data_IF_144334328102
#
_entry.id   IF_144334328102
#
_cell.length_a   1.000
_cell.length_b   1.000
_cell.length_c   1.000
_cell.angle_alpha   90.00
_cell.angle_beta   90.00
_cell.angle_gamma   90.00
#
_symmetry.space_group_name_H-M   'P 1'
#
loop_
_entity.id
_entity.type
_entity.pdbx_description
1 polymer ?
2 non-polymer ?
3 water ?
#
# COMPACT_ATOMS: atom_id res chain seq x y z
N UNK A 2 -3.28 19.04 8.47
CA UNK A 2 -1.85 18.93 8.71
C UNK A 2 -1.25 17.77 7.94
N UNK A 3 0.00 17.43 8.22
CA UNK A 3 0.62 16.30 7.57
C UNK A 3 0.17 15.03 8.26
N UNK A 4 0.02 15.10 9.57
CA UNK A 4 -0.43 13.96 10.32
C UNK A 4 -1.71 13.40 9.73
N UNK A 5 -2.59 14.27 9.28
CA UNK A 5 -3.84 13.83 8.68
C UNK A 5 -3.62 12.92 7.50
N UNK A 6 -2.80 13.35 6.55
CA UNK A 6 -2.56 12.55 5.37
C UNK A 6 -2.08 11.18 5.75
N UNK A 7 -1.24 11.13 6.75
CA UNK A 7 -0.78 9.84 7.26
C UNK A 7 -1.94 9.04 7.85
N UNK A 8 -2.85 9.72 8.54
CA UNK A 8 -3.97 9.01 9.13
C UNK A 8 -4.89 8.43 8.06
N UNK A 9 -5.00 9.08 6.89
CA UNK A 9 -5.80 8.50 5.81
C UNK A 9 -5.27 7.13 5.39
N UNK A 10 -3.95 6.99 5.27
CA UNK A 10 -3.39 5.70 4.90
C UNK A 10 -3.59 4.68 6.01
N UNK A 11 -3.37 5.08 7.27
CA UNK A 11 -3.76 4.20 8.37
C UNK A 11 -5.19 3.70 8.19
N UNK A 12 -6.10 4.59 7.76
CA UNK A 12 -7.52 4.26 7.62
C UNK A 12 -7.74 3.18 6.57
N UNK A 13 -7.21 3.39 5.37
CA UNK A 13 -7.48 2.40 4.33
C UNK A 13 -6.81 1.06 4.66
N UNK A 14 -5.54 1.08 5.05
CA UNK A 14 -4.91 -0.18 5.39
C UNK A 14 -5.71 -0.89 6.47
N UNK A 15 -6.23 -0.13 7.44
CA UNK A 15 -7.00 -0.74 8.51
C UNK A 15 -8.32 -1.31 8.02
N UNK A 16 -8.87 -0.81 6.90
CA UNK A 16 -10.09 -1.42 6.36
C UNK A 16 -9.80 -2.81 5.80
N UNK A 17 -8.65 -2.96 5.15
CA UNK A 17 -8.25 -4.32 4.76
C UNK A 17 -7.91 -5.20 5.98
N UNK A 18 -7.31 -4.60 7.01
CA UNK A 18 -7.02 -5.38 8.21
C UNK A 18 -8.30 -5.79 8.92
N UNK A 19 -9.34 -4.95 8.86
CA UNK A 19 -10.64 -5.31 9.40
C UNK A 19 -11.18 -6.55 8.72
N UNK A 20 -11.07 -6.61 7.38
CA UNK A 20 -11.49 -7.83 6.68
C UNK A 20 -10.70 -9.06 7.12
N UNK A 21 -9.38 -8.91 7.31
CA UNK A 21 -8.59 -10.06 7.75
C UNK A 21 -8.95 -10.47 9.17
N UNK A 22 -9.23 -9.49 10.03
CA UNK A 22 -9.69 -9.78 11.38
C UNK A 22 -10.97 -10.61 11.36
N UNK A 23 -11.92 -10.24 10.50
CA UNK A 23 -13.16 -10.99 10.42
C UNK A 23 -12.92 -12.40 9.90
N UNK A 24 -11.94 -12.60 9.01
CA UNK A 24 -11.63 -13.97 8.61
C UNK A 24 -11.07 -14.77 9.76
N UNK A 25 -10.22 -14.15 10.60
CA UNK A 25 -9.72 -14.85 11.78
C UNK A 25 -10.87 -15.22 12.71
N UNK A 26 -11.79 -14.27 12.94
CA UNK A 26 -12.93 -14.51 13.81
C UNK A 26 -13.82 -15.62 13.27
N UNK A 27 -13.91 -15.76 11.95
CA UNK A 27 -14.72 -16.80 11.33
C UNK A 27 -14.03 -18.15 11.28
N UNK A 28 -12.72 -18.21 11.53
CA UNK A 28 -11.98 -19.45 11.37
C UNK A 28 -11.66 -19.81 9.94
N UNK A 29 -11.53 -18.82 9.05
CA UNK A 29 -11.39 -19.10 7.62
C UNK A 29 -10.09 -18.60 7.00
N UNK A 30 -9.20 -17.97 7.76
CA UNK A 30 -8.03 -17.33 7.16
C UNK A 30 -7.02 -18.38 6.73
N UNK A 31 -6.41 -18.18 5.57
CA UNK A 31 -5.39 -19.07 5.02
C UNK A 31 -4.01 -18.63 5.47
N UNK A 32 -2.98 -19.47 5.30
CA UNK A 32 -1.62 -19.02 5.64
C UNK A 32 -1.18 -17.82 4.83
N UNK A 33 -1.54 -17.77 3.54
CA UNK A 33 -1.20 -16.63 2.71
C UNK A 33 -1.85 -15.35 3.24
N UNK A 34 -3.09 -15.44 3.72
CA UNK A 34 -3.76 -14.27 4.29
C UNK A 34 -3.19 -13.89 5.65
N UNK A 35 -2.75 -14.87 6.45
CA UNK A 35 -2.05 -14.54 7.70
C UNK A 35 -0.76 -13.77 7.41
N UNK A 36 -0.06 -14.15 6.34
CA UNK A 36 1.15 -13.42 5.96
C UNK A 36 0.81 -12.03 5.45
N UNK A 37 -0.26 -11.91 4.67
CA UNK A 37 -0.72 -10.58 4.27
C UNK A 37 -1.04 -9.71 5.49
N UNK A 38 -1.75 -10.26 6.48
CA UNK A 38 -2.10 -9.47 7.66
C UNK A 38 -0.86 -9.01 8.41
N UNK A 39 0.13 -9.90 8.57
CA UNK A 39 1.38 -9.49 9.21
C UNK A 39 2.05 -8.34 8.45
N UNK A 40 2.09 -8.43 7.11
CA UNK A 40 2.71 -7.36 6.33
C UNK A 40 1.96 -6.03 6.49
N UNK A 41 0.63 -6.07 6.42
CA UNK A 41 -0.16 -4.87 6.60
C UNK A 41 0.00 -4.28 8.00
N UNK A 42 0.13 -5.13 9.02
CA UNK A 42 0.36 -4.60 10.37
C UNK A 42 1.67 -3.83 10.44
N UNK A 43 2.72 -4.37 9.80
CA UNK A 43 4.01 -3.66 9.77
C UNK A 43 3.91 -2.35 8.98
N UNK A 44 3.21 -2.37 7.85
CA UNK A 44 3.08 -1.14 7.06
C UNK A 44 2.32 -0.06 7.83
N UNK A 45 1.20 -0.46 8.44
CA UNK A 45 0.43 0.47 9.25
C UNK A 45 1.29 1.04 10.36
N UNK A 46 1.99 0.16 11.09
CA UNK A 46 2.79 0.61 12.22
C UNK A 46 3.89 1.59 11.78
N UNK A 47 4.47 1.39 10.59
CA UNK A 47 5.49 2.34 10.17
C UNK A 47 4.88 3.72 9.99
N UNK A 48 3.68 3.77 9.41
CA UNK A 48 3.03 5.07 9.24
C UNK A 48 2.61 5.66 10.59
N UNK A 49 2.06 4.84 11.48
CA UNK A 49 1.64 5.36 12.78
C UNK A 49 2.83 5.86 13.57
N UNK A 50 3.99 5.22 13.43
CA UNK A 50 5.19 5.72 14.08
C UNK A 50 5.57 7.09 13.55
N UNK A 51 5.51 7.28 12.22
CA UNK A 51 5.87 8.59 11.68
C UNK A 51 4.90 9.67 12.15
N UNK A 52 3.60 9.34 12.23
CA UNK A 52 2.61 10.31 12.69
C UNK A 52 2.82 10.65 14.17
N UNK A 53 3.21 9.66 14.96
CA UNK A 53 3.60 9.89 16.35
C UNK A 53 4.79 10.84 16.44
N UNK A 54 5.82 10.60 15.63
CA UNK A 54 7.00 11.45 15.69
C UNK A 54 6.65 12.89 15.33
N UNK A 55 5.78 13.07 14.33
CA UNK A 55 5.39 14.42 13.94
C UNK A 55 4.58 15.10 15.04
N UNK A 56 3.67 14.37 15.69
CA UNK A 56 2.92 14.99 16.77
C UNK A 56 3.80 15.30 17.97
N UNK A 57 4.79 14.46 18.26
CA UNK A 57 5.69 14.77 19.36
C UNK A 57 6.55 15.99 19.04
N UNK A 58 6.97 16.12 17.78
CA UNK A 58 7.70 17.31 17.35
C UNK A 58 6.85 18.57 17.50
N UNK A 59 5.57 18.50 17.12
CA UNK A 59 4.69 19.67 17.27
C UNK A 59 4.52 20.05 18.74
N UNK A 60 4.25 19.06 19.60
CA UNK A 60 4.06 19.35 21.02
C UNK A 60 5.31 19.95 21.65
N UNK A 61 6.49 19.43 21.29
CA UNK A 61 7.72 19.97 21.89
C UNK A 61 8.12 21.31 21.30
N UNK A 62 7.75 21.59 20.05
CA UNK A 62 7.97 22.93 19.51
C UNK A 62 7.07 23.95 20.18
N UNK A 63 5.81 23.57 20.47
CA UNK A 63 4.92 24.48 21.18
C UNK A 63 5.30 24.61 22.65
N UNK A 64 5.92 23.57 23.19
CA UNK A 64 6.38 23.64 24.55
C UNK A 64 7.48 24.66 24.53
N UNK A 65 8.11 24.80 23.38
CA UNK A 65 9.19 25.76 23.25
C UNK A 65 8.62 27.08 22.78
N UNK A 66 7.30 27.19 22.70
CA UNK A 66 6.69 28.47 22.36
C UNK A 66 5.90 28.95 23.55
N UNK A 67 6.37 28.63 24.75
CA UNK A 67 5.69 29.05 25.96
C UNK A 67 6.66 29.03 27.12
N UNK B 4 -6.96 -10.57 -15.68
CA UNK B 4 -7.45 -9.25 -16.07
C UNK B 4 -7.66 -8.40 -14.84
N UNK B 5 -8.84 -8.49 -14.25
CA UNK B 5 -9.08 -7.78 -13.01
C UNK B 5 -8.18 -8.39 -11.99
N UNK B 6 -7.73 -9.61 -12.27
CA UNK B 6 -6.84 -10.29 -11.37
C UNK B 6 -5.54 -9.53 -11.29
N UNK B 7 -5.03 -9.05 -12.41
CA UNK B 7 -3.82 -8.25 -12.25
C UNK B 7 -4.12 -6.93 -11.55
N UNK B 8 -5.27 -6.33 -11.87
CA UNK B 8 -5.69 -5.08 -11.23
C UNK B 8 -6.00 -5.29 -9.75
N UNK B 9 -6.57 -6.44 -9.38
CA UNK B 9 -6.72 -6.72 -7.95
C UNK B 9 -5.39 -7.09 -7.31
N UNK B 10 -4.52 -7.78 -8.06
CA UNK B 10 -3.28 -8.29 -7.48
C UNK B 10 -2.35 -7.16 -7.08
N UNK B 11 -2.22 -6.13 -7.91
CA UNK B 11 -1.30 -5.05 -7.56
C UNK B 11 -1.96 -3.95 -6.71
N UNK B 12 -3.13 -4.20 -6.13
CA UNK B 12 -3.72 -3.19 -5.25
C UNK B 12 -2.94 -3.07 -3.94
N UNK B 13 -2.57 -4.21 -3.34
CA UNK B 13 -1.72 -4.17 -2.15
C UNK B 13 -0.39 -3.49 -2.46
N UNK B 14 0.19 -3.82 -3.61
CA UNK B 14 1.47 -3.24 -4.00
C UNK B 14 1.35 -1.73 -4.16
N UNK B 15 0.32 -1.26 -4.87
CA UNK B 15 0.16 0.18 -5.06
C UNK B 15 -0.17 0.91 -3.76
N UNK B 16 -0.84 0.25 -2.80
CA UNK B 16 -1.07 0.90 -1.51
C UNK B 16 0.24 1.07 -0.74
N UNK B 17 1.06 0.02 -0.71
CA UNK B 17 2.37 0.14 -0.07
C UNK B 17 3.21 1.23 -0.75
N UNK B 18 3.16 1.31 -2.08
CA UNK B 18 3.95 2.34 -2.77
C UNK B 18 3.45 3.73 -2.44
N UNK B 19 2.13 3.90 -2.29
CA UNK B 19 1.61 5.20 -1.89
C UNK B 19 2.11 5.58 -0.49
N UNK B 20 2.23 4.58 0.38
CA UNK B 20 2.75 4.85 1.72
C UNK B 20 4.23 5.23 1.67
N UNK B 21 5.01 4.57 0.81
CA UNK B 21 6.41 4.96 0.63
C UNK B 21 6.53 6.36 0.02
N UNK B 22 5.62 6.72 -0.89
CA UNK B 22 5.60 8.07 -1.44
C UNK B 22 5.38 9.11 -0.34
N UNK B 23 4.44 8.85 0.55
CA UNK B 23 4.22 9.77 1.66
C UNK B 23 5.46 9.89 2.53
N UNK B 24 6.17 8.78 2.77
CA UNK B 24 7.40 8.88 3.57
C UNK B 24 8.49 9.67 2.86
N UNK B 25 8.59 9.53 1.53
CA UNK B 25 9.53 10.37 0.77
C UNK B 25 9.15 11.84 0.92
N UNK B 26 7.87 12.14 0.74
CA UNK B 26 7.46 13.53 0.77
C UNK B 26 7.66 14.14 2.15
N UNK B 27 7.58 13.34 3.19
CA UNK B 27 7.85 13.87 4.52
C UNK B 27 9.31 13.78 4.88
N UNK B 28 10.10 13.17 4.02
CA UNK B 28 11.53 13.15 4.28
C UNK B 28 11.97 12.16 5.34
N UNK B 29 11.20 11.09 5.56
CA UNK B 29 11.51 10.16 6.65
C UNK B 29 11.79 8.74 6.16
N UNK B 30 11.88 8.52 4.85
CA UNK B 30 12.07 7.18 4.31
C UNK B 30 13.52 6.76 4.50
N UNK B 31 13.75 5.48 4.77
CA UNK B 31 15.11 4.99 4.96
C UNK B 31 15.65 4.47 3.65
N UNK B 32 16.96 4.18 3.56
CA UNK B 32 17.49 3.65 2.30
C UNK B 32 17.00 2.26 2.02
N UNK B 33 16.81 1.46 3.07
CA UNK B 33 16.15 0.17 2.91
C UNK B 33 14.76 0.33 2.30
N UNK B 34 14.00 1.31 2.77
CA UNK B 34 12.65 1.48 2.24
C UNK B 34 12.70 2.00 0.81
N UNK B 35 13.77 2.73 0.45
CA UNK B 35 13.90 3.21 -0.93
C UNK B 35 14.22 2.07 -1.87
N UNK B 36 15.06 1.13 -1.43
CA UNK B 36 15.28 -0.07 -2.23
C UNK B 36 14.01 -0.91 -2.33
N UNK B 37 13.22 -0.98 -1.26
CA UNK B 37 11.93 -1.66 -1.34
C UNK B 37 11.03 -1.00 -2.38
N UNK B 38 10.97 0.33 -2.38
CA UNK B 38 10.13 1.03 -3.36
C UNK B 38 10.57 0.70 -4.77
N UNK B 39 11.88 0.68 -5.03
CA UNK B 39 12.36 0.32 -6.36
C UNK B 39 11.92 -1.10 -6.72
N UNK B 40 12.03 -2.04 -5.76
CA UNK B 40 11.67 -3.42 -6.05
C UNK B 40 10.18 -3.55 -6.37
N UNK B 41 9.35 -2.88 -5.59
CA UNK B 41 7.91 -2.95 -5.83
C UNK B 41 7.53 -2.28 -7.14
N UNK B 42 8.19 -1.17 -7.48
CA UNK B 42 7.99 -0.55 -8.78
C UNK B 42 8.29 -1.54 -9.91
N UNK B 43 9.31 -2.35 -9.79
CA UNK B 43 9.55 -3.33 -10.84
C UNK B 43 8.44 -4.37 -10.93
N UNK B 44 8.01 -4.90 -9.80
CA UNK B 44 6.95 -5.89 -9.79
C UNK B 44 5.66 -5.38 -10.41
N UNK B 45 5.26 -4.17 -10.06
CA UNK B 45 4.04 -3.61 -10.60
C UNK B 45 4.13 -3.43 -12.11
N UNK B 46 5.23 -2.87 -12.57
CA UNK B 46 5.41 -2.70 -14.00
C UNK B 46 5.31 -4.03 -14.71
N UNK B 47 5.86 -5.07 -14.13
CA UNK B 47 5.74 -6.38 -14.73
C UNK B 47 4.28 -6.73 -14.82
N UNK B 48 3.55 -6.55 -13.73
CA UNK B 48 2.11 -6.81 -13.73
C UNK B 48 1.41 -5.96 -14.78
N UNK B 49 1.75 -4.69 -14.87
CA UNK B 49 1.02 -3.84 -15.78
C UNK B 49 1.41 -4.09 -17.23
N UNK B 50 2.64 -4.55 -17.49
CA UNK B 50 2.95 -4.98 -18.85
C UNK B 50 2.13 -6.20 -19.24
N UNK B 51 1.99 -7.18 -18.33
CA UNK B 51 1.16 -8.34 -18.64
C UNK B 51 -0.29 -7.95 -18.87
N UNK B 52 -0.80 -6.99 -18.08
CA UNK B 52 -2.18 -6.54 -18.26
C UNK B 52 -2.35 -5.82 -19.59
N UNK B 53 -1.35 -5.05 -20.01
CA UNK B 53 -1.41 -4.42 -21.32
C UNK B 53 -1.43 -5.46 -22.43
N UNK B 54 -0.57 -6.48 -22.31
CA UNK B 54 -0.59 -7.57 -23.28
C UNK B 54 -1.97 -8.21 -23.36
N UNK B 55 -2.57 -8.51 -22.21
CA UNK B 55 -3.91 -9.12 -22.20
C UNK B 55 -4.96 -8.19 -22.82
N UNK B 56 -4.88 -6.89 -22.52
CA UNK B 56 -5.82 -5.93 -23.10
C UNK B 56 -5.70 -5.89 -24.61
N UNK B 57 -4.47 -5.83 -25.13
CA UNK B 57 -4.27 -5.82 -26.57
C UNK B 57 -4.78 -7.10 -27.21
N UNK B 58 -4.55 -8.25 -26.55
CA UNK B 58 -5.04 -9.52 -27.09
C UNK B 58 -6.56 -9.56 -27.12
N UNK B 59 -7.21 -9.06 -26.07
CA UNK B 59 -8.67 -8.98 -26.10
C UNK B 59 -9.14 -8.05 -27.21
N UNK B 60 -8.49 -6.90 -27.36
CA UNK B 60 -8.91 -5.96 -28.40
C UNK B 60 -8.76 -6.58 -29.78
N UNK B 61 -7.73 -7.36 -30.00
CA UNK B 61 -7.60 -7.97 -31.30
C UNK B 61 -8.60 -9.10 -31.48
N UNK B 62 -8.76 -9.94 -30.49
CA UNK B 62 -9.76 -10.98 -30.63
C UNK B 62 -11.12 -10.38 -30.98
N UNK B 63 -11.45 -9.25 -30.35
CA UNK B 63 -12.69 -8.55 -30.66
C UNK B 63 -12.64 -7.90 -32.04
N UNK B 64 -11.44 -7.53 -32.50
CA UNK B 64 -11.28 -6.93 -33.81
C UNK B 64 -11.45 -7.97 -34.91
N UNK B 65 -10.98 -9.18 -34.66
CA UNK B 65 -11.06 -10.24 -35.66
C UNK B 65 -12.45 -10.83 -35.73
N UNK B 66 -13.04 -11.08 -34.58
CA UNK B 66 -14.38 -11.62 -34.54
C UNK B 66 -15.26 -10.90 -35.53
N UNK B 67 -15.12 -9.60 -35.60
CA UNK B 67 -16.03 -8.84 -36.44
C UNK B 67 -15.37 -8.30 -37.70
N UNK B 68 -14.07 -8.07 -37.67
CA UNK B 68 -13.41 -7.49 -38.82
C UNK B 68 -13.22 -8.43 -39.96
X LIG C 1 -17.68 -13.98 12.98
X LIG C 1 -17.45 -12.58 12.92
X LIG C 1 -16.78 -12.14 11.63
X LIG C 1 -17.71 -11.78 10.64
X LIG C 1 -17.95 -10.39 10.58
X LIG C 1 -18.30 -9.94 9.18
X LIG C 1 -17.60 -10.62 8.16
X LIG C 1 -17.94 -10.23 6.84
#
# INVERSE_FOLDING_TARGET
MSGSEELLEELRELLERLQELLELIEQGKITPEQLREAIALLIEVLQILYEALRELAEQLQRLREELGS
MSGSEELLEELRELLERLQELLELIEQGKITPEQLREAIALLIEVLQILYEALRELAEQLQRLREELGS
PG4 O1 C1 C2 O2 C3 C4 O3 C5
#
